data_IF_807026402271
#
_entry.id   IF_807026402271
#
_cell.length_a   1.000
_cell.length_b   1.000
_cell.length_c   1.000
_cell.angle_alpha   90.00
_cell.angle_beta   90.00
_cell.angle_gamma   90.00
#
_symmetry.space_group_name_H-M   'P 1'
#
loop_
_entity.id
_entity.type
_entity.pdbx_description
1 polymer ?
#
# COMPACT_ATOMS: atom_id res chain seq x y z
N UNK A 1 19.21 30.85 20.38
CA UNK A 1 20.43 31.98 21.61
C UNK A 1 19.80 31.37 22.63
N UNK A 2 21.26 30.67 22.32
CA UNK A 2 21.36 29.78 23.69
C UNK A 2 22.04 30.54 25.06
N UNK A 3 20.79 30.90 25.98
CA UNK A 3 21.18 31.36 27.33
C UNK A 3 22.02 30.92 28.45
N UNK A 4 23.40 31.46 28.41
CA UNK A 4 24.13 30.55 29.50
C UNK A 4 23.45 30.49 30.71
N UNK A 5 23.56 29.67 31.35
CA UNK A 5 22.74 29.67 32.92
C UNK A 5 23.55 30.35 34.01
N UNK A 6 23.01 31.58 34.28
CA UNK A 6 23.43 32.61 35.29
C UNK A 6 23.86 31.92 36.18
N UNK A 7 23.68 30.95 36.85
CA UNK A 7 24.57 30.26 38.53
C UNK A 7 24.85 28.83 38.02
N UNK A 8 25.96 28.44 37.10
CA UNK A 8 26.92 27.26 37.09
C UNK A 8 27.89 27.75 37.84
N UNK A 9 27.97 26.33 38.73
CA UNK A 9 29.35 26.40 40.11
C UNK A 9 30.36 26.42 39.23
N UNK A 10 31.61 27.28 39.66
CA UNK A 10 32.90 27.20 39.42
C UNK A 10 33.65 26.11 39.76
N UNK A 11 33.47 24.92 40.22
CA UNK A 11 34.05 24.24 41.29
C UNK A 11 34.22 23.05 39.96
N UNK A 12 35.33 23.26 39.27
CA UNK A 12 35.09 21.57 37.79
C UNK A 12 35.13 20.16 38.45
N UNK A 13 35.04 19.95 39.52
CA UNK A 13 34.27 18.64 39.88
C UNK A 13 33.36 18.46 40.06
N UNK A 14 32.36 19.82 40.35
CA UNK A 14 30.83 19.89 40.52
C UNK A 14 30.34 20.10 38.83
N UNK A 15 31.14 20.71 37.85
CA UNK A 15 30.65 20.80 36.65
C UNK A 15 30.66 19.74 35.93
N UNK A 16 31.82 18.67 36.61
CA UNK A 16 31.82 17.42 35.38
C UNK A 16 30.45 16.62 36.02
N UNK A 17 30.43 16.82 37.26
CA UNK A 17 29.16 15.90 37.81
C UNK A 17 28.02 16.22 36.68
N UNK A 18 27.42 17.69 36.85
CA UNK A 18 26.46 18.10 36.19
C UNK A 18 26.34 17.98 34.63
N UNK A 19 27.50 17.85 34.02
CA UNK A 19 27.81 16.94 33.10
C UNK A 19 27.34 16.08 32.66
N UNK A 20 27.77 15.07 33.50
CA UNK A 20 27.38 13.37 33.43
C UNK A 20 25.85 13.56 33.67
N UNK A 21 25.06 14.19 34.47
CA UNK A 21 23.66 14.35 35.24
C UNK A 21 22.94 14.38 33.49
N UNK A 22 23.20 15.45 33.05
CA UNK A 22 22.33 16.15 31.99
C UNK A 22 23.01 15.35 30.44
N UNK A 23 24.23 14.49 30.83
CA UNK A 23 24.62 13.47 29.12
C UNK A 23 23.05 12.00 30.07
N UNK A 24 23.50 11.93 31.07
CA UNK A 24 22.26 10.83 31.28
C UNK A 24 20.78 11.21 31.02
N UNK A 25 20.35 11.81 31.52
CA UNK A 25 18.77 12.56 31.53
C UNK A 25 19.00 12.52 29.44
N UNK A 26 19.54 13.64 28.58
CA UNK A 26 19.71 13.21 27.36
C UNK A 26 19.57 11.82 27.22
N UNK A 27 20.43 11.16 27.36
CA UNK A 27 20.32 9.37 26.60
C UNK A 27 18.82 8.69 27.07
N UNK A 28 18.29 9.74 28.11
CA UNK A 28 17.19 8.50 28.87
C UNK A 28 16.10 9.64 27.77
N UNK A 29 15.77 10.54 27.88
CA UNK A 29 14.91 11.39 26.45
C UNK A 29 15.26 11.31 25.00
N UNK A 30 16.43 10.66 24.49
CA UNK A 30 16.29 9.95 23.29
C UNK A 30 15.43 8.51 23.45
N UNK A 31 15.83 7.63 24.53
CA UNK A 31 15.12 6.54 24.71
C UNK A 31 13.31 6.88 24.75
N UNK A 32 13.00 7.81 25.37
CA UNK A 32 11.23 8.12 25.57
C UNK A 32 10.90 8.19 23.97
N UNK A 33 12.48 9.51 23.41
CA UNK A 33 11.58 10.21 21.91
C UNK A 33 11.55 8.78 20.87
N UNK A 34 12.44 7.77 20.71
CA UNK A 34 12.00 6.86 19.65
C UNK A 34 11.56 5.73 20.41
N UNK A 35 10.84 5.32 21.66
CA UNK A 35 9.86 5.13 22.07
C UNK A 35 8.11 5.41 21.60
N UNK A 36 8.32 6.96 21.37
CA UNK A 36 7.73 7.88 20.87
C UNK A 36 6.98 7.99 19.81
N UNK A 37 7.78 7.94 18.84
CA UNK A 37 8.19 8.21 17.61
C UNK A 37 7.44 6.60 16.93
N UNK A 38 8.31 5.36 17.31
CA UNK A 38 7.21 4.08 16.92
C UNK A 38 6.08 4.03 17.33
N UNK A 39 5.33 4.32 18.60
CA UNK A 39 4.30 4.64 18.83
C UNK A 39 3.36 5.11 17.75
N UNK A 40 3.58 6.72 17.51
CA UNK A 40 3.43 7.46 16.78
C UNK A 40 2.91 6.70 15.17
N UNK A 41 4.29 5.99 14.57
CA UNK A 41 4.55 5.50 13.18
C UNK A 41 3.38 4.38 13.36
N UNK A 42 3.28 3.54 14.60
CA UNK A 42 2.16 2.27 14.82
C UNK A 42 0.42 3.09 14.61
N UNK A 43 0.48 4.25 15.24
CA UNK A 43 -1.00 5.15 14.99
C UNK A 43 -1.26 5.31 14.04
N UNK A 44 -0.37 6.08 12.92
CA UNK A 44 -0.49 6.70 11.99
C UNK A 44 -0.63 5.48 10.75
N UNK A 45 -0.09 4.52 10.65
CA UNK A 45 0.19 3.41 10.02
C UNK A 45 -1.66 2.67 10.18
N UNK A 46 -2.13 2.71 11.55
CA UNK A 46 -3.34 2.00 11.91
C UNK A 46 -4.86 2.54 11.12
N UNK A 47 -4.23 4.21 11.28
CA UNK A 47 -5.45 5.08 10.92
C UNK A 47 -5.56 5.61 9.74
N UNK A 48 -4.22 5.61 9.34
CA UNK A 48 -3.79 6.16 7.56
C UNK A 48 -3.88 5.17 6.58
N UNK A 49 -2.63 3.93 7.15
CA UNK A 49 -1.94 2.54 5.98
C UNK A 49 -3.31 1.82 5.52
N UNK A 50 -4.58 1.43 5.91
CA UNK A 50 -5.45 0.61 5.71
C UNK A 50 -5.84 2.14 4.38
N UNK A 51 -5.74 2.79 4.00
CA UNK A 51 -6.89 3.92 3.77
C UNK A 51 -6.52 3.98 1.78
N UNK A 52 -5.05 2.99 1.74
CA UNK A 52 -5.37 3.16 0.11
C UNK A 52 -5.73 2.15 -0.47
N UNK A 53 -6.44 1.17 -0.11
CA UNK A 53 -7.10 0.41 -0.03
C UNK A 53 -8.63 0.15 0.42
N UNK A 54 -9.10 1.23 1.29
CA UNK A 54 -9.97 1.42 1.14
C UNK A 54 -10.75 3.08 0.88
N UNK A 55 -10.59 3.22 -0.16
CA UNK A 55 -11.75 3.52 -0.88
C UNK A 55 -13.22 3.01 -1.25
N UNK A 56 -13.64 2.29 -0.26
CA UNK A 56 -15.02 2.47 0.52
C UNK A 56 -15.67 3.32 0.92
N UNK A 57 -15.93 4.48 0.13
CA UNK A 57 -16.96 5.10 0.38
C UNK A 57 -18.38 4.49 0.51
N UNK A 58 -19.02 4.63 1.51
CA UNK A 58 -20.13 3.68 2.04
C UNK A 58 -21.36 3.75 0.67
N UNK A 59 -20.63 4.69 -0.75
CA UNK A 59 -21.43 5.04 -1.50
C UNK A 59 -21.22 4.06 -2.41
N UNK A 60 -20.52 3.19 -2.95
CA UNK A 60 -19.57 2.81 -3.76
C UNK A 60 -19.62 1.00 -3.20
N UNK A 61 -21.50 0.59 -3.09
CA UNK A 61 -21.87 -0.80 -2.40
C UNK A 61 -21.38 -1.85 -3.16
N UNK A 62 -20.63 -2.01 -4.36
CA UNK A 62 -19.54 -2.88 -4.79
C UNK A 62 -18.82 -3.49 -4.72
N UNK A 63 -18.25 -2.44 -3.44
CA UNK A 63 -16.80 -3.42 -3.17
C UNK A 63 -17.21 -3.96 -1.96
N UNK A 64 -18.41 -3.74 -1.51
CA UNK A 64 -18.65 -4.38 0.13
C UNK A 64 -19.53 -6.44 -0.77
N UNK A 65 -19.54 -6.31 -1.76
CA UNK A 65 -19.49 -7.39 -2.10
C UNK A 65 -18.36 -8.39 -2.35
N UNK A 66 -17.25 -7.48 -2.11
CA UNK A 66 -15.96 -8.29 -2.18
C UNK A 66 -15.28 -8.90 -1.22
N UNK A 67 -15.94 -7.99 0.25
CA UNK A 67 -15.28 -8.17 1.43
C UNK A 67 -16.27 -9.60 2.42
N UNK A 68 -16.77 -10.30 1.67
CA UNK A 68 -17.70 -11.46 2.55
C UNK A 68 -16.43 -12.49 3.45
N UNK A 69 -15.30 -12.18 3.36
CA UNK A 69 -14.74 -13.62 3.77
C UNK A 69 -14.13 -12.81 5.34
N UNK A 70 -14.07 -11.13 5.26
CA UNK A 70 -13.82 -10.48 6.60
C UNK A 70 -14.84 -9.88 7.32
N UNK A 71 -16.43 -10.48 6.76
CA UNK A 71 -17.98 -10.07 7.28
C UNK A 71 -18.06 -11.38 8.27
N UNK A 72 -17.25 -12.76 7.95
CA UNK A 72 -17.86 -14.03 8.43
C UNK A 72 -16.50 -13.92 9.12
N UNK A 73 -15.67 -13.75 9.67
CA UNK A 73 -14.45 -13.88 10.20
C UNK A 73 -14.63 -12.76 11.89
N UNK A 74 -15.63 -13.80 12.89
CA UNK A 74 -15.88 -13.12 13.98
C UNK A 74 -14.75 -12.76 14.50
N UNK A 75 -14.56 -11.61 15.45
CA UNK A 75 -13.24 -11.90 16.24
C UNK A 75 -13.03 -12.83 17.32
N UNK A 76 -11.85 -13.93 16.79
CA UNK A 76 -11.94 -15.15 17.87
C UNK A 76 -10.76 -14.97 18.86
N UNK A 77 -10.97 -14.63 20.33
CA UNK A 77 -10.05 -14.37 21.22
C UNK A 77 -9.05 -15.40 20.67
N UNK A 78 -7.79 -14.38 21.07
CA UNK A 78 -6.12 -15.36 20.56
C UNK A 78 -6.36 -16.57 21.67
N UNK A 79 -6.58 -17.32 21.95
CA UNK A 79 -6.41 -18.49 22.49
C UNK A 79 -7.09 -19.74 22.00
N UNK A 80 -6.57 -20.10 20.59
CA UNK A 80 -6.84 -22.10 20.32
C UNK A 80 -5.58 -22.42 19.87
N UNK A 81 -5.14 -23.51 19.72
CA UNK A 81 -3.95 -24.21 19.16
C UNK A 81 -4.05 -24.23 18.02
N UNK A 82 -2.61 -24.11 17.59
CA UNK A 82 -1.90 -23.91 16.22
C UNK A 82 -2.68 -25.47 15.32
N UNK A 83 -3.88 -25.78 15.00
CA UNK A 83 -3.92 -26.60 13.86
C UNK A 83 -3.55 -26.83 13.13
N UNK A 84 -2.47 -27.38 12.35
CA UNK A 84 -1.68 -27.46 11.21
C UNK A 84 -2.71 -28.22 10.11
N UNK A 85 -2.97 -27.07 9.63
CA UNK A 85 -4.20 -27.33 8.50
C UNK A 85 -3.31 -28.21 6.92
N UNK A 86 -3.64 -29.71 7.26
CA UNK A 86 -3.39 -29.96 5.67
C UNK A 86 -3.23 -29.25 4.59
N UNK A 87 -2.17 -29.19 3.31
CA UNK A 87 -2.44 -28.81 2.05
C UNK A 87 -3.82 -29.39 1.61
N UNK A 88 -4.57 -28.89 1.39
CA UNK A 88 -5.89 -29.03 0.26
C UNK A 88 -5.58 -29.19 -0.93
N UNK A 89 -6.14 -30.36 -1.96
CA UNK A 89 -5.48 -30.58 -3.27
C UNK A 89 -6.31 -29.60 -3.81
N UNK A 90 -5.36 -28.84 -4.85
CA UNK A 90 -5.25 -27.62 -5.83
C UNK A 90 -6.75 -28.36 -6.57
N UNK A 91 -7.30 -27.02 -6.49
CA UNK A 91 -8.77 -26.93 -7.83
C UNK A 91 -8.44 -27.64 -8.51
N UNK A 92 -9.04 -28.21 -9.04
CA UNK A 92 -8.75 -28.92 -10.27
C UNK A 92 -8.93 -27.76 -11.84
N UNK A 93 -8.03 -28.04 -12.59
CA UNK A 93 -7.98 -27.02 -13.95
C UNK A 93 -9.44 -26.86 -14.37
N UNK A 94 -10.48 -25.75 -15.00
CA UNK A 94 -11.25 -25.49 -15.43
C UNK A 94 -11.24 -26.47 -16.72
N UNK A 95 -12.49 -27.04 -16.88
CA UNK A 95 -12.52 -27.85 -18.57
C UNK A 95 -12.78 -26.82 -19.35
N UNK A 96 -12.02 -26.80 -20.52
CA UNK A 96 -12.69 -25.58 -21.53
C UNK A 96 -14.02 -26.03 -21.60
N UNK A 97 -14.59 -24.39 -22.09
CA UNK A 97 -15.85 -24.39 -22.65
C UNK A 97 -16.05 -25.39 -23.80
N UNK A 98 -17.26 -25.99 -23.90
CA UNK A 98 -17.45 -26.67 -25.23
C UNK A 98 -17.45 -26.00 -26.47
N UNK A 99 -16.30 -26.61 -27.88
CA UNK A 99 -16.61 -25.97 -28.89
C UNK A 99 -18.01 -25.36 -29.09
N UNK A 100 -18.93 -26.36 -29.50
CA UNK A 100 -20.47 -25.99 -29.52
C UNK A 100 -21.60 -25.35 -29.54
N UNK A 101 -20.35 -24.68 -28.25
CA UNK A 101 -21.24 -23.23 -27.54
C UNK A 101 -21.24 -21.89 -28.36
N UNK A 102 -22.77 -21.59 -28.71
CA UNK A 102 -22.71 -20.22 -29.63
C UNK A 102 -21.96 -18.92 -28.99
N UNK A 103 -20.72 -18.30 -29.93
CA UNK A 103 -19.89 -17.39 -29.79
C UNK A 103 -20.22 -16.28 -30.70
N UNK A 104 -20.81 -15.23 -29.61
CA UNK A 104 -21.33 -13.91 -30.21
C UNK A 104 -19.74 -13.01 -30.50
N UNK A 105 -19.22 -12.63 -31.02
CA UNK A 105 -18.55 -11.51 -31.35
C UNK A 105 -19.05 -10.74 -31.19
N UNK A 106 -19.15 -9.30 -30.20
CA UNK A 106 -19.40 -8.07 -29.93
C UNK A 106 -18.50 -6.94 -30.19
N UNK A 107 -18.17 -6.49 -31.25
CA UNK A 107 -16.88 -5.32 -31.51
C UNK A 107 -17.79 -4.03 -31.62
N UNK A 108 -16.71 -3.53 -30.62
CA UNK A 108 -17.62 -1.96 -29.84
C UNK A 108 -15.81 -0.93 -30.35
N UNK A 109 -16.37 -0.32 -31.92
CA UNK A 109 -15.40 0.33 -32.16
C UNK A 109 -15.95 2.53 -31.39
N UNK A 110 -14.91 2.80 -31.90
CA UNK A 110 -14.81 4.42 -30.99
C UNK A 110 -15.63 4.88 -32.60
N UNK A 111 -16.14 6.15 -32.29
CA UNK A 111 -16.72 7.40 -33.09
C UNK A 111 -15.14 7.69 -34.31
N UNK A 112 -15.76 8.16 -35.20
CA UNK A 112 -14.87 8.98 -36.04
C UNK A 112 -14.39 9.88 -35.79
N UNK A 113 -14.45 10.53 -34.85
CA UNK A 113 -14.00 11.82 -34.83
C UNK A 113 -13.01 11.33 -33.39
N UNK A 114 -13.20 10.61 -32.18
CA UNK A 114 -12.54 9.70 -31.02
C UNK A 114 -11.45 8.86 -31.74
N UNK A 115 -11.33 8.84 -33.33
CA UNK A 115 -10.21 7.92 -33.72
C UNK A 115 -9.27 9.54 -33.79
N UNK A 116 -9.40 10.67 -34.02
CA UNK A 116 -8.36 11.34 -34.69
C UNK A 116 -7.74 11.96 -33.09
N UNK A 117 -6.21 11.80 -32.69
CA UNK A 117 -5.33 12.65 -32.15
C UNK A 117 -5.30 14.04 -31.80
N UNK A 118 -5.33 14.56 -30.69
CA UNK A 118 -4.84 16.08 -30.74
C UNK A 118 -4.09 16.55 -31.76
N UNK A 119 -2.90 15.59 -32.23
CA UNK A 119 -2.24 16.04 -33.31
C UNK A 119 -2.46 15.78 -34.34
N UNK A 120 -3.69 15.51 -34.64
CA UNK A 120 -4.15 15.31 -35.88
C UNK A 120 -4.24 13.99 -36.06
N UNK A 121 -3.61 13.30 -36.45
CA UNK A 121 -2.82 11.74 -36.82
C UNK A 121 -3.84 10.86 -36.05
N UNK A 122 -4.44 10.21 -37.24
CA UNK A 122 -5.43 8.78 -37.39
C UNK A 122 -4.68 7.98 -36.04
N UNK A 123 -5.40 7.48 -34.90
CA UNK A 123 -5.27 6.40 -33.87
C UNK A 123 -5.22 4.61 -34.80
N UNK A 124 -3.86 4.14 -33.63
CA UNK A 124 -3.87 2.96 -35.08
C UNK A 124 -4.49 1.86 -34.19
N UNK A 125 -4.88 0.54 -34.19
CA UNK A 125 -5.37 -0.30 -33.57
C UNK A 125 -3.90 -0.69 -33.25
N UNK A 126 -4.31 -1.80 -31.76
CA UNK A 126 -2.76 -1.82 -30.85
C UNK A 126 -3.15 -3.59 -31.53
N UNK A 127 -1.50 -3.71 -31.82
CA UNK A 127 -1.98 -5.43 -31.98
C UNK A 127 -1.28 -5.22 -33.89
N UNK A 128 -1.58 -4.23 -34.51
CA UNK A 128 -1.25 -4.41 -36.17
C UNK A 128 0.31 -3.95 -36.21
N UNK A 129 1.12 -4.53 -36.58
CA UNK A 129 2.51 -4.44 -37.04
C UNK A 129 2.63 -4.54 -38.44
N UNK A 130 2.53 -2.97 -39.00
CA UNK A 130 2.74 -3.20 -40.25
C UNK A 130 4.01 -2.64 -40.79
N UNK A 131 4.88 -3.90 -41.64
CA UNK A 131 6.48 -3.68 -41.81
C UNK A 131 6.54 -2.85 -43.48
N UNK A 132 6.98 -1.79 -43.57
CA UNK A 132 6.56 -1.02 -44.77
C UNK A 132 8.21 -1.86 -45.11
N UNK A 133 8.17 -2.65 -46.29
CA UNK A 133 9.55 -3.35 -46.98
C UNK A 133 9.23 -2.48 -47.74
N UNK A 134 10.64 -1.19 -47.96
CA UNK A 134 10.53 -0.39 -48.81
C UNK A 134 11.36 -1.33 -49.70
N UNK A 135 11.12 -1.94 -50.92
CA UNK A 135 11.69 -2.75 -51.90
C UNK A 135 12.22 -1.74 -53.12
N UNK A 136 13.33 -1.35 -53.07
CA UNK A 136 15.35 -1.00 -53.16
C UNK A 136 15.35 -1.87 -54.49
N UNK A 137 15.29 -1.79 -55.85
CA UNK A 137 16.54 -1.15 -56.21
C UNK A 137 16.08 0.01 -57.04
#
# INVERSE_FOLDING_TARGET
MSSVPENLPDDPVLLKQLLGQMLDERQLDKGKIIRLEEQNAFLLQRLFGRKSEQTADAATAQLALFNEVESVVEPVDEASDEEVVAPTKRRGKRKPLPADLPRVEVIHELHEHELTCVCGCRKHTIGEEVSDLQHGP
#
